data_IF_051854927625
#
_entry.id   IF_051854927625
#
_cell.length_a   1.000
_cell.length_b   1.000
_cell.length_c   1.000
_cell.angle_alpha   90.00
_cell.angle_beta   90.00
_cell.angle_gamma   90.00
#
_symmetry.space_group_name_H-M   'P 1'
#
loop_
_entity.id
_entity.type
_entity.pdbx_description
1 polymer ?
#
# COMPACT_ATOMS: atom_id res chain seq x y z
N UNK A 1 24.36 13.46 25.53
CA UNK A 1 23.35 12.13 25.22
C UNK A 1 22.52 12.05 25.08
N UNK A 2 21.36 12.56 24.48
CA UNK A 2 20.34 12.57 24.72
C UNK A 2 19.37 10.88 25.04
N UNK A 3 18.72 10.93 26.05
CA UNK A 3 17.92 10.06 26.31
C UNK A 3 16.90 9.00 25.58
N UNK A 4 17.81 8.14 25.01
CA UNK A 4 17.33 7.78 23.78
C UNK A 4 15.83 7.46 23.73
N UNK A 5 14.65 7.92 23.01
CA UNK A 5 13.19 7.65 23.16
C UNK A 5 13.00 6.08 22.85
N UNK A 6 12.58 5.94 24.09
CA UNK A 6 11.66 4.56 24.64
C UNK A 6 10.62 4.11 22.98
N UNK A 7 10.58 3.50 22.68
CA UNK A 7 9.56 3.25 21.63
C UNK A 7 8.04 2.97 22.55
N UNK A 8 7.42 3.84 21.58
CA UNK A 8 6.19 4.55 22.27
C UNK A 8 5.27 2.99 22.51
N UNK A 9 4.45 3.11 23.28
CA UNK A 9 3.62 1.67 24.16
C UNK A 9 1.84 1.61 23.20
N UNK A 10 1.72 1.16 23.19
CA UNK A 10 0.28 0.38 22.39
C UNK A 10 -0.57 1.38 23.06
N UNK A 11 -0.99 1.54 23.93
CA UNK A 11 -1.46 2.79 24.60
C UNK A 11 -1.26 4.18 24.28
N UNK A 12 0.37 4.49 24.22
CA UNK A 12 0.18 6.26 23.83
C UNK A 12 -0.01 6.17 22.13
N UNK A 13 0.42 5.08 21.81
CA UNK A 13 -0.19 4.83 19.97
C UNK A 13 -1.13 4.91 19.79
N UNK A 14 -2.34 4.32 20.81
CA UNK A 14 -3.67 4.26 21.18
C UNK A 14 -4.24 6.06 20.75
N UNK A 15 -4.05 6.48 22.61
CA UNK A 15 -3.97 7.94 22.67
C UNK A 15 -3.80 9.23 21.40
N UNK A 16 -2.39 8.57 20.49
CA UNK A 16 -2.49 9.35 19.49
C UNK A 16 -3.27 9.25 18.18
N UNK A 17 -3.53 7.98 17.88
CA UNK A 17 -4.89 7.85 17.41
C UNK A 17 -6.24 8.71 17.40
N UNK A 18 -6.34 8.48 18.46
CA UNK A 18 -7.63 9.22 19.21
C UNK A 18 -7.74 10.89 18.72
N UNK A 19 -6.22 11.38 19.05
CA UNK A 19 -5.92 12.84 19.30
C UNK A 19 -6.20 13.28 17.51
N UNK A 20 -6.17 12.43 16.63
CA UNK A 20 -6.17 12.79 15.06
C UNK A 20 -7.25 13.38 14.87
N UNK A 21 -7.24 14.44 13.98
CA UNK A 21 -8.41 15.19 13.49
C UNK A 21 -9.33 14.12 12.76
N UNK A 22 -11.07 14.43 13.01
CA UNK A 22 -11.14 13.45 12.02
C UNK A 22 -10.78 13.91 10.63
N UNK A 23 -10.97 12.35 9.90
CA UNK A 23 -10.76 12.18 8.59
C UNK A 23 -8.77 12.06 8.56
N UNK A 24 -8.07 12.29 9.05
CA UNK A 24 -6.79 12.29 8.88
C UNK A 24 -6.67 10.38 9.57
N UNK A 25 -6.05 9.98 8.78
CA UNK A 25 -5.30 8.73 8.52
C UNK A 25 -4.12 8.21 8.39
N UNK A 26 -3.12 7.61 9.43
CA UNK A 26 -2.12 7.65 9.58
C UNK A 26 -1.62 5.92 8.74
N UNK A 27 -0.65 6.32 8.03
CA UNK A 27 0.40 4.69 7.48
C UNK A 27 1.12 5.01 7.11
N UNK A 28 1.63 4.19 6.39
CA UNK A 28 2.96 4.47 5.35
C UNK A 28 2.62 4.13 4.01
N UNK A 29 3.99 4.17 3.42
CA UNK A 29 3.80 3.89 1.76
C UNK A 29 3.30 2.31 1.21
N UNK A 30 4.23 1.61 1.67
CA UNK A 30 4.11 0.10 2.54
C UNK A 30 4.36 -0.56 3.00
N UNK A 31 3.94 -1.89 3.21
CA UNK A 31 3.88 -2.78 4.65
C UNK A 31 4.64 -3.66 4.52
N UNK A 32 5.47 -4.16 3.18
CA UNK A 32 6.09 -5.18 2.66
C UNK A 32 7.40 -5.23 3.32
N UNK A 33 7.70 -5.11 4.15
CA UNK A 33 9.27 -4.93 5.14
C UNK A 33 9.40 -5.79 5.88
N UNK A 34 10.28 -7.02 6.01
CA UNK A 34 10.34 -7.85 6.80
C UNK A 34 11.15 -7.36 8.04
N UNK A 35 12.24 -6.32 8.00
CA UNK A 35 12.95 -5.72 8.25
C UNK A 35 12.47 -4.94 9.60
N UNK A 36 11.03 -4.94 9.79
CA UNK A 36 10.75 -4.00 10.77
C UNK A 36 10.13 -5.07 11.69
N UNK A 37 10.67 -6.21 11.80
CA UNK A 37 10.38 -7.18 13.16
C UNK A 37 10.96 -6.76 14.23
N UNK A 38 10.48 -6.65 15.12
CA UNK A 38 10.29 -6.16 16.64
C UNK A 38 9.38 -4.44 16.80
N UNK A 39 9.03 -3.83 15.73
CA UNK A 39 9.14 -2.81 15.26
C UNK A 39 7.46 -2.84 15.12
N UNK A 40 7.20 -3.04 14.21
CA UNK A 40 5.72 -3.47 13.65
C UNK A 40 5.40 -4.58 13.46
N UNK A 41 5.94 -5.43 13.62
CA UNK A 41 5.80 -7.24 13.33
C UNK A 41 6.73 -7.47 14.84
N UNK A 42 5.98 -8.57 15.28
CA UNK A 42 6.40 -9.70 16.35
C UNK A 42 6.64 -10.77 15.94
N UNK A 43 6.04 -11.07 14.65
CA UNK A 43 7.04 -12.36 13.76
C UNK A 43 8.04 -11.86 13.05
N UNK A 44 9.17 -13.05 12.77
CA UNK A 44 9.98 -13.13 11.24
C UNK A 44 9.22 -13.55 10.28
N UNK A 45 8.92 -12.39 8.89
CA UNK A 45 8.41 -13.24 7.70
C UNK A 45 9.39 -13.04 6.71
N UNK A 46 9.02 -14.07 5.65
CA UNK A 46 10.13 -14.68 4.54
C UNK A 46 9.87 -12.97 3.63
N UNK A 47 11.22 -12.85 2.78
CA UNK A 47 11.07 -11.78 2.18
C UNK A 47 9.85 -11.80 1.10
N UNK A 48 9.78 -12.92 0.53
CA UNK A 48 8.71 -12.95 -0.54
C UNK A 48 7.43 -14.15 0.15
N UNK A 49 6.47 -13.73 -0.69
CA UNK A 49 4.82 -14.85 -0.30
C UNK A 49 4.42 -14.36 1.15
N UNK A 50 4.45 -13.71 1.94
CA UNK A 50 4.11 -13.31 3.38
C UNK A 50 3.22 -12.20 3.20
N UNK A 51 2.78 -11.35 1.94
CA UNK A 51 2.50 -9.67 1.84
C UNK A 51 0.98 -9.81 2.90
N UNK A 52 0.11 -10.76 1.89
CA UNK A 52 -1.33 -10.90 2.96
C UNK A 52 -1.10 -10.83 4.08
N UNK A 53 -0.14 -11.92 5.10
CA UNK A 53 0.00 -11.91 6.53
C UNK A 53 0.42 -10.92 7.22
N UNK A 54 1.93 -10.17 6.68
CA UNK A 54 2.38 -8.82 6.66
C UNK A 54 1.07 -8.04 6.93
N UNK A 55 0.37 -7.50 6.29
CA UNK A 55 -0.79 -6.52 6.08
C UNK A 55 -1.60 -6.89 6.99
N UNK A 56 -2.18 -7.94 7.42
CA UNK A 56 -3.10 -8.84 8.45
C UNK A 56 -2.13 -7.43 9.70
N UNK A 57 -1.04 -7.92 9.93
CA UNK A 57 -0.37 -7.67 11.28
C UNK A 57 -0.04 -6.29 11.08
N UNK A 58 0.10 -5.63 10.13
CA UNK A 58 0.27 -4.10 9.92
C UNK A 58 -0.61 -3.18 10.40
N UNK A 59 -2.15 -4.04 10.12
CA UNK A 59 -3.27 -3.20 10.00
C UNK A 59 -3.76 -3.22 12.19
N UNK A 60 -3.12 -4.15 12.47
CA UNK A 60 -3.17 -4.21 14.10
C UNK A 60 -2.76 -3.00 14.51
N UNK A 61 -1.37 -2.61 14.11
CA UNK A 61 -0.77 -1.34 14.81
C UNK A 61 -1.47 -0.15 15.48
N UNK A 62 -1.20 0.41 16.60
CA UNK A 62 -2.50 1.28 17.23
C UNK A 62 -2.87 2.07 16.57
N UNK A 63 -1.84 3.49 15.75
CA UNK A 63 -1.81 3.99 15.14
C UNK A 63 -2.16 4.00 13.63
N UNK A 64 -2.14 2.78 13.14
CA UNK A 64 -2.29 2.50 11.57
C UNK A 64 -3.60 2.81 10.76
N UNK A 65 -4.42 3.20 10.50
CA UNK A 65 -5.67 3.01 9.93
C UNK A 65 -5.96 3.29 8.20
N UNK A 66 -4.68 3.51 7.99
CA UNK A 66 -4.39 3.26 5.86
C UNK A 66 -3.00 3.03 6.10
N UNK A 67 -2.87 1.93 4.54
CA UNK A 67 -1.51 2.00 3.67
C UNK A 67 -1.53 2.11 2.44
N UNK A 68 -0.10 2.51 1.98
CA UNK A 68 0.00 2.80 0.53
C UNK A 68 0.39 1.32 -0.42
N UNK A 69 -0.32 1.16 -1.40
CA UNK A 69 0.02 0.14 -2.33
C UNK A 69 0.63 0.76 -3.05
N UNK A 70 2.47 -0.09 -3.42
CA UNK A 70 3.01 0.70 -4.31
C UNK A 70 2.76 -0.08 -5.45
N UNK A 71 3.03 -1.61 -5.22
CA UNK A 71 3.02 -2.33 -6.29
C UNK A 71 2.00 -2.03 -7.22
N UNK A 72 1.24 -1.65 -7.36
CA UNK A 72 0.03 -1.44 -8.31
C UNK A 72 0.46 -0.51 -9.41
N UNK A 73 1.48 0.46 -9.07
CA UNK A 73 2.15 0.76 -9.98
C UNK A 73 2.75 0.67 -10.86
N UNK A 74 3.26 -0.62 -11.20
CA UNK A 74 4.42 -1.39 -11.58
C UNK A 74 2.92 -2.23 -12.59
N UNK A 75 2.26 -2.61 -12.37
CA UNK A 75 1.27 -3.74 -12.75
C UNK A 75 -0.14 -3.91 -12.24
N UNK A 76 -1.31 -3.56 -12.46
CA UNK A 76 -2.72 -3.69 -12.10
C UNK A 76 -2.56 -5.36 -11.31
N UNK A 77 -2.82 -5.22 -9.75
CA UNK A 77 -2.74 -6.38 -8.82
C UNK A 77 -3.98 -7.00 -9.57
N UNK A 78 -3.48 -8.56 -9.28
CA UNK A 78 -4.56 -9.86 -9.75
C UNK A 78 -5.45 -9.77 -8.62
N UNK A 79 -6.11 -10.10 -8.96
CA UNK A 79 -7.77 -10.50 -8.42
C UNK A 79 -7.28 -11.20 -7.07
N UNK A 80 -6.52 -12.47 -6.96
CA UNK A 80 -6.30 -12.83 -6.03
C UNK A 80 -5.57 -12.00 -4.52
N UNK A 81 -4.69 -11.63 -5.27
CA UNK A 81 -3.94 -10.47 -4.31
C UNK A 81 -4.60 -9.31 -3.96
N UNK A 82 -6.05 -8.77 -4.40
CA UNK A 82 -6.91 -7.75 -4.32
C UNK A 82 -8.09 -8.59 -3.38
N UNK A 83 -8.04 -9.93 -3.80
CA UNK A 83 -9.06 -10.71 -2.82
C UNK A 83 -8.05 -11.00 -1.31
N UNK A 84 -6.57 -11.17 -1.23
CA UNK A 84 -6.06 -11.49 -0.29
C UNK A 84 -5.74 -10.45 0.78
N UNK A 85 -5.97 -9.00 -0.11
CA UNK A 85 -5.29 -7.72 0.68
C UNK A 85 -6.67 -7.33 1.35
N UNK A 86 -7.96 -7.53 1.00
CA UNK A 86 -9.10 -6.87 1.43
C UNK A 86 -9.59 -7.72 2.50
N UNK A 87 -9.55 -9.19 2.36
CA UNK A 87 -8.77 -10.27 3.61
C UNK A 87 -8.85 -10.22 4.73
N UNK A 88 -7.28 -9.23 4.64
CA UNK A 88 -6.32 -8.84 5.56
C UNK A 88 -6.72 -7.90 6.48
N UNK A 89 -7.85 -7.03 6.01
CA UNK A 89 -7.73 -5.56 6.49
C UNK A 89 -9.50 -5.52 7.51
N UNK A 90 -8.78 -4.77 8.24
CA UNK A 90 -10.22 -4.57 9.54
C UNK A 90 -10.97 -3.95 8.78
N UNK A 91 -12.47 -3.95 8.96
CA UNK A 91 -13.42 -2.91 8.38
C UNK A 91 -13.28 -1.70 8.27
N UNK A 92 -13.62 -0.61 7.23
CA UNK A 92 -12.79 0.89 7.46
C UNK A 92 -11.28 1.24 7.75
N UNK A 93 -10.74 -0.05 7.47
CA UNK A 93 -9.05 0.37 7.52
C UNK A 93 -9.13 0.91 5.60
N UNK A 94 -8.26 2.37 5.28
CA UNK A 94 -7.96 2.69 4.25
C UNK A 94 -7.04 2.44 3.71
N UNK A 95 -6.89 1.88 2.03
CA UNK A 95 -6.15 1.81 0.99
C UNK A 95 -5.96 2.90 0.10
N UNK A 96 -4.28 3.09 -0.07
CA UNK A 96 -4.15 4.25 -1.24
C UNK A 96 -3.37 3.23 -2.27
N UNK A 97 -3.87 3.52 -3.17
CA UNK A 97 -3.14 2.87 -4.58
C UNK A 97 -2.73 3.65 -5.68
N UNK A 98 -1.32 3.39 -6.06
CA UNK A 98 -0.89 4.13 -6.94
C UNK A 98 -1.81 3.53 -8.43
N UNK A 99 -1.96 4.04 -9.09
CA UNK A 99 -2.62 4.35 -10.45
C UNK A 99 -1.53 3.81 -11.43
N UNK A 100 -1.22 2.46 -12.62
CA UNK A 100 -0.67 1.89 -12.90
C UNK A 100 0.31 2.90 -14.21
N UNK A 101 1.55 2.45 -14.28
CA UNK A 101 2.53 3.53 -14.92
C UNK A 101 2.07 3.42 -16.23
N UNK A 102 1.55 2.67 -16.92
CA UNK A 102 1.17 2.29 -18.36
C UNK A 102 0.05 4.01 -18.50
N UNK A 103 -0.63 4.22 -17.59
CA UNK A 103 -1.53 5.18 -17.43
C UNK A 103 -1.43 6.69 -17.45
N UNK A 104 -0.60 6.54 -16.02
CA UNK A 104 0.11 7.78 -15.48
C UNK A 104 1.51 8.36 -16.29
N UNK A 105 2.01 7.70 -17.20
CA UNK A 105 3.38 7.92 -17.53
C UNK A 105 2.91 8.58 -18.96
N UNK A 106 3.31 10.04 -19.73
CA UNK A 106 3.46 10.60 -20.46
C UNK A 106 4.19 9.93 -21.46
N UNK A 107 5.75 9.32 -21.32
CA UNK A 107 6.73 9.11 -22.24
C UNK A 107 7.25 8.37 -21.59
N UNK A 108 7.62 7.20 -21.87
CA UNK A 108 8.38 5.66 -21.68
C UNK A 108 9.38 6.21 -21.52
N UNK A 109 9.67 5.61 -20.01
CA UNK A 109 10.97 6.03 -19.54
C UNK A 109 12.43 4.40 -19.81
N UNK A 110 13.35 4.84 -19.81
CA UNK A 110 14.64 3.87 -19.73
C UNK A 110 14.42 2.92 -18.79
N UNK A 111 13.99 2.89 -17.71
CA UNK A 111 13.60 1.91 -16.48
C UNK A 111 12.50 1.02 -16.69
N UNK A 112 11.93 1.61 -17.25
CA UNK A 112 10.89 0.51 -16.99
C UNK A 112 10.33 -0.35 -18.71
N UNK A 113 10.60 0.55 -20.01
CA UNK A 113 10.68 0.13 -21.45
C UNK A 113 11.61 0.49 -21.85
N UNK A 114 12.82 0.10 -22.34
CA UNK A 114 14.15 0.61 -23.03
C UNK A 114 13.81 0.07 -24.57
N UNK A 115 12.66 -0.67 -25.23
CA UNK A 115 12.54 -0.85 -26.17
C UNK A 115 11.54 0.31 -27.08
N UNK A 116 10.75 1.30 -26.08
CA UNK A 116 10.05 2.43 -26.35
C UNK A 116 10.50 3.68 -25.61
N UNK A 117 11.61 3.84 -25.04
CA UNK A 117 12.14 4.96 -24.02
C UNK A 117 12.42 6.52 -25.15
N UNK A 118 11.43 7.33 -24.32
CA UNK A 118 11.58 8.85 -24.96
C UNK A 118 10.57 8.78 -26.21
N UNK A 119 9.49 7.72 -26.58
CA UNK A 119 8.43 7.67 -27.38
C UNK A 119 7.25 7.89 -26.14
N UNK A 120 6.36 8.66 -26.90
CA UNK A 120 4.98 9.11 -25.99
C UNK A 120 4.31 7.69 -25.98
N UNK A 121 3.88 7.28 -24.71
CA UNK A 121 2.58 6.15 -24.25
C UNK A 121 1.59 6.36 -24.72
N UNK A 122 0.78 5.33 -26.12
CA UNK A 122 -0.70 5.71 -26.45
C UNK A 122 -1.74 5.46 -25.78
N UNK A 123 -1.29 4.69 -23.91
CA UNK A 123 -2.14 4.77 -23.14
C UNK A 123 -1.81 5.43 -22.07
N UNK A 124 -1.80 6.81 -22.43
CA UNK A 124 -1.44 7.72 -21.19
C UNK A 124 -2.97 8.47 -21.28
N UNK A 125 -3.22 8.73 -19.55
CA UNK A 125 -4.86 8.76 -19.23
C UNK A 125 -6.08 7.97 -19.82
N UNK A 126 -5.54 6.63 -20.78
CA UNK A 126 -6.52 6.19 -21.41
C UNK A 126 -7.65 5.67 -20.29
N UNK A 127 -8.93 6.59 -20.14
CA UNK A 127 -9.73 6.35 -19.31
C UNK A 127 -10.28 4.58 -18.94
N UNK A 128 -10.44 4.22 -20.13
CA UNK A 128 -11.15 2.69 -20.59
C UNK A 128 -10.34 1.42 -19.66
N UNK A 129 -8.92 1.96 -20.06
CA UNK A 129 -7.49 1.11 -19.44
C UNK A 129 -7.68 1.27 -17.96
N UNK A 130 -8.08 2.35 -17.45
CA UNK A 130 -7.90 2.85 -16.22
C UNK A 130 -9.71 2.40 -15.37
N UNK A 131 -10.72 2.03 -15.83
CA UNK A 131 -11.76 1.39 -15.49
C UNK A 131 -11.18 -0.12 -15.49
N UNK A 132 -11.19 -0.67 -16.11
CA UNK A 132 -10.74 -1.96 -16.71
C UNK A 132 -9.88 -2.76 -16.34
N UNK A 133 -8.73 -2.26 -15.90
CA UNK A 133 -7.40 -2.68 -15.38
C UNK A 133 -7.25 -2.23 -13.65
N UNK A 134 -7.99 -1.19 -13.22
CA UNK A 134 -7.73 -0.55 -11.63
C UNK A 134 -8.82 -0.18 -11.34
N UNK A 135 -9.93 0.52 -11.90
CA UNK A 135 -10.85 0.83 -11.08
C UNK A 135 -11.68 -0.07 -10.59
N UNK A 136 -12.50 -1.43 -11.59
CA UNK A 136 -13.00 -2.61 -11.73
C UNK A 136 -12.90 -3.58 -10.69
N UNK A 137 -11.32 -4.08 -11.36
CA UNK A 137 -11.25 -4.94 -9.79
C UNK A 137 -11.00 -4.32 -8.60
N UNK A 138 -10.76 -3.30 -7.48
CA UNK A 138 -10.72 -2.49 -7.05
C UNK A 138 -11.94 -2.12 -6.45
N UNK A 139 -12.98 -2.12 -6.66
CA UNK A 139 -14.44 -1.81 -6.20
C UNK A 139 -14.87 -3.35 -5.76
N UNK A 140 -14.70 -3.96 -6.69
CA UNK A 140 -15.13 -5.54 -6.07
C UNK A 140 -14.43 -5.80 -4.98
N UNK A 141 -13.09 -5.74 -4.19
CA UNK A 141 -13.11 -5.77 -3.52
C UNK A 141 -13.05 -5.12 -1.77
N UNK A 142 -12.36 -3.50 -2.39
CA UNK A 142 -12.63 -2.50 -1.31
C UNK A 142 -13.89 -1.56 -1.37
N UNK A 143 -14.98 -2.10 -2.15
CA UNK A 143 -16.26 -1.14 -1.48
C UNK A 143 -17.10 -1.06 -0.20
#
# INVERSE_FOLDING_TARGET
>A
MADGDAPLTGEELGRLRTALPAGVHFGTSSWNYPGWQGLVYHRKYPKTGASGKMLAEYAQWPLFSTVGIDASFYNPLSEKTLAEYAAALPSGFRCVSKVWDRITVHTHSKLRDKAHAGQPNPDFLNPELFVEAVLDPCLRYFS
#
